data_IF_275036781362
#
_entry.id   IF_275036781362
#
_cell.length_a   1.000
_cell.length_b   1.000
_cell.length_c   1.000
_cell.angle_alpha   90.00
_cell.angle_beta   90.00
_cell.angle_gamma   90.00
#
_symmetry.space_group_name_H-M   'P 1'
#
loop_
_entity.id
_entity.type
_entity.pdbx_description
1 polymer ?
#
# COMPACT_ATOMS: atom_id res chain seq x y z
N UNK A 1 -9.64 -1.55 -5.22
CA UNK A 1 -8.63 -0.30 -6.18
C UNK A 1 -7.82 -0.53 -7.21
N UNK A 2 -7.10 -2.02 -7.25
CA UNK A 2 -6.16 -2.54 -8.73
C UNK A 2 -6.96 -2.84 -9.97
N UNK A 3 -8.40 -3.47 -9.68
CA UNK A 3 -9.09 -3.31 -10.85
C UNK A 3 -9.44 -2.13 -11.47
N UNK A 4 -9.50 -1.06 -10.44
CA UNK A 4 -10.21 -0.17 -11.10
C UNK A 4 -8.78 0.83 -12.37
N UNK A 5 -7.84 0.74 -10.86
CA UNK A 5 -6.28 1.24 -11.67
C UNK A 5 -6.26 0.72 -12.96
N UNK A 6 -6.15 -0.57 -12.91
CA UNK A 6 -6.03 -1.22 -14.59
C UNK A 6 -6.82 -1.12 -15.68
N UNK A 7 -8.34 -0.96 -14.88
CA UNK A 7 -8.94 -0.06 -16.34
C UNK A 7 -9.14 1.18 -16.58
N UNK A 8 -8.52 2.06 -15.71
CA UNK A 8 -7.78 3.50 -16.20
C UNK A 8 -7.18 3.03 -17.02
N UNK A 9 -6.20 2.23 -16.66
CA UNK A 9 -4.66 2.08 -17.39
C UNK A 9 -4.99 1.30 -18.80
N UNK A 10 -5.66 0.86 -19.14
CA UNK A 10 -5.85 0.08 -20.45
C UNK A 10 -5.43 -0.96 -19.88
N UNK A 11 -4.98 -1.33 -18.91
CA UNK A 11 -4.39 -2.94 -18.46
C UNK A 11 -5.34 -4.04 -17.79
N UNK A 12 -5.36 -5.11 -18.17
CA UNK A 12 -6.01 -6.25 -17.70
C UNK A 12 -5.48 -6.61 -16.55
N UNK A 13 -6.89 -6.59 -15.36
CA UNK A 13 -6.27 -6.89 -14.00
C UNK A 13 -5.37 -8.10 -13.48
N UNK A 14 -4.40 -8.28 -12.95
CA UNK A 14 -3.57 -8.89 -12.31
C UNK A 14 -4.34 -10.21 -11.79
N UNK A 15 -3.44 -11.35 -12.08
CA UNK A 15 -4.23 -12.00 -10.97
C UNK A 15 -3.22 -11.79 -9.22
N UNK A 16 -4.35 -12.76 -8.50
CA UNK A 16 -3.42 -12.40 -7.15
C UNK A 16 -2.88 -13.63 -7.05
N UNK A 17 -1.73 -13.46 -6.17
CA UNK A 17 -0.91 -13.94 -5.81
C UNK A 17 -0.86 -15.33 -5.56
N UNK A 18 -1.83 -15.34 -4.52
CA UNK A 18 -2.40 -16.58 -3.67
C UNK A 18 -2.81 -17.69 -4.51
N UNK A 19 -3.64 -16.85 -5.96
CA UNK A 19 -4.09 -17.13 -7.05
C UNK A 19 -2.90 -18.00 -8.04
N UNK A 20 -2.16 -17.56 -8.26
CA UNK A 20 -1.04 -17.96 -8.87
C UNK A 20 -1.02 -19.77 -8.80
N UNK A 21 -1.04 -20.73 -8.38
CA UNK A 21 -0.61 -21.85 -8.45
C UNK A 21 -2.56 -22.55 -9.23
N UNK A 22 -3.59 -21.98 -9.29
CA UNK A 22 -4.25 -22.06 -10.14
C UNK A 22 -4.76 -21.11 -11.09
N UNK A 23 -4.45 -20.63 -11.46
CA UNK A 23 -4.24 -19.41 -12.92
C UNK A 23 -3.30 -19.90 -13.86
N UNK A 24 -2.44 -21.12 -13.72
CA UNK A 24 -1.38 -21.74 -14.61
C UNK A 24 -0.56 -20.55 -15.01
N UNK A 25 -0.11 -21.32 -16.08
CA UNK A 25 1.33 -20.34 -16.14
C UNK A 25 1.53 -18.85 -17.26
N UNK A 26 0.14 -18.24 -17.38
CA UNK A 26 0.33 -16.90 -17.82
C UNK A 26 0.28 -15.60 -17.10
N UNK A 27 0.95 -15.14 -16.85
CA UNK A 27 1.01 -14.46 -16.16
C UNK A 27 1.64 -13.02 -16.56
N UNK A 28 1.22 -12.93 -17.88
CA UNK A 28 1.37 -11.80 -18.45
C UNK A 28 1.02 -10.12 -18.60
N UNK A 29 -0.51 -10.19 -17.94
CA UNK A 29 -0.96 -9.13 -17.27
C UNK A 29 -0.11 -8.36 -15.90
N UNK A 30 0.47 -9.09 -14.94
CA UNK A 30 1.24 -8.77 -13.80
C UNK A 30 0.77 -9.71 -12.71
N UNK A 31 1.45 -9.44 -11.41
CA UNK A 31 0.46 -10.24 -10.21
C UNK A 31 0.29 -8.83 -9.13
N UNK A 32 -0.97 -9.30 -8.73
CA UNK A 32 -1.10 -8.49 -7.46
C UNK A 32 -0.64 -9.38 -6.37
N UNK A 33 0.43 -8.79 -5.59
CA UNK A 33 0.81 -9.18 -4.10
C UNK A 33 -0.04 -8.41 -2.93
N UNK A 34 -0.62 -7.79 -3.05
CA UNK A 34 -1.72 -7.30 -2.08
C UNK A 34 -2.47 -7.60 -1.24
N UNK A 35 -2.78 -7.92 0.29
CA UNK A 35 -3.46 -8.32 1.10
C UNK A 35 -4.12 -7.18 1.79
N UNK A 36 -5.65 -7.04 1.71
CA UNK A 36 -6.33 -6.51 2.15
C UNK A 36 -6.36 -6.66 3.75
N UNK A 37 -6.50 -5.25 4.36
CA UNK A 37 -6.24 -5.52 5.52
C UNK A 37 -5.23 -5.08 6.34
N UNK A 38 -4.00 -5.04 5.33
CA UNK A 38 -2.23 -4.97 5.76
C UNK A 38 -1.90 -3.59 5.41
N UNK A 39 -0.94 -2.86 5.74
CA UNK A 39 0.00 -2.26 5.42
C UNK A 39 1.49 -2.13 5.69
N UNK A 40 2.32 -1.15 6.29
CA UNK A 40 3.77 -1.33 6.59
C UNK A 40 4.07 -1.94 7.12
N UNK A 41 2.99 -2.10 8.33
CA UNK A 41 3.59 -2.85 9.89
C UNK A 41 2.82 -4.00 9.76
N UNK A 42 3.15 -4.98 10.83
CA UNK A 42 2.37 -6.29 10.86
C UNK A 42 1.44 -5.87 12.44
N UNK A 43 -0.23 -5.37 11.76
CA UNK A 43 -1.28 -4.86 12.69
C UNK A 43 -1.69 -5.95 12.92
N UNK A 44 -2.12 -7.18 12.34
CA UNK A 44 -2.75 -8.27 12.17
C UNK A 44 -2.15 -9.57 13.32
N UNK A 45 -0.87 -9.56 13.65
CA UNK A 45 -0.14 -10.34 14.48
C UNK A 45 0.34 -11.99 13.63
N UNK A 46 0.66 -11.49 12.94
CA UNK A 46 1.00 -12.48 11.82
C UNK A 46 -0.14 -13.23 11.21
N UNK A 47 -1.03 -12.95 11.15
CA UNK A 47 -2.42 -13.54 10.22
C UNK A 47 -2.13 -12.95 9.01
N UNK A 48 -1.79 -11.82 8.63
CA UNK A 48 -1.78 -11.29 7.14
C UNK A 48 -0.08 -10.99 7.17
N UNK A 49 0.53 -11.19 5.37
CA UNK A 49 1.68 -10.49 5.43
C UNK A 49 1.56 -8.99 5.22
N UNK A 50 2.22 -8.26 6.00
CA UNK A 50 2.96 -6.87 6.00
C UNK A 50 3.21 -6.64 4.33
N UNK A 51 3.46 -5.24 4.48
CA UNK A 51 3.77 -4.76 2.59
C UNK A 51 5.08 -5.74 2.62
N UNK A 52 6.00 -5.55 3.64
CA UNK A 52 7.33 -6.35 3.69
C UNK A 52 7.37 -7.73 3.22
N UNK A 53 6.58 -8.35 3.85
CA UNK A 53 6.41 -9.35 3.30
C UNK A 53 5.77 -10.10 1.18
N UNK A 54 4.68 -9.15 1.64
CA UNK A 54 3.95 -9.00 0.18
C UNK A 54 5.49 -8.74 -0.87
N UNK A 55 6.61 -8.05 -1.02
CA UNK A 55 7.84 -7.67 -1.68
C UNK A 55 8.54 -8.98 -1.82
N UNK A 56 8.52 -9.85 -0.15
CA UNK A 56 9.22 -10.78 -0.33
C UNK A 56 8.86 -12.15 -1.22
N UNK A 57 7.80 -11.95 -1.61
CA UNK A 57 6.89 -12.61 -2.40
C UNK A 57 7.68 -12.58 -3.92
N UNK A 58 7.31 -11.09 -4.06
CA UNK A 58 7.98 -10.65 -5.74
C UNK A 58 9.47 -11.46 -5.85
N UNK A 59 10.46 -11.13 -4.74
CA UNK A 59 11.45 -11.53 -4.48
C UNK A 59 11.74 -12.91 -5.03
N UNK A 60 11.25 -13.39 -4.80
CA UNK A 60 10.86 -15.63 -4.55
C UNK A 60 10.65 -15.49 -6.18
N UNK A 61 9.82 -14.88 -6.50
CA UNK A 61 9.74 -15.12 -8.03
C UNK A 61 10.67 -14.65 -9.03
N UNK A 62 11.08 -13.70 -8.45
CA UNK A 62 12.97 -13.25 -9.36
C UNK A 62 13.82 -14.36 -8.68
N UNK A 63 14.25 -14.62 -7.58
CA UNK A 63 14.96 -16.25 -7.82
C UNK A 63 14.65 -17.06 -8.34
N UNK A 64 13.35 -17.84 -8.65
CA UNK A 64 12.48 -18.58 -8.97
C UNK A 64 12.75 -18.37 -10.84
N UNK A 65 13.39 -17.06 -11.07
CA UNK A 65 13.55 -16.77 -12.98
C UNK A 65 11.97 -16.42 -13.50
N UNK A 66 10.74 -16.33 -12.38
CA UNK A 66 9.57 -16.30 -13.24
C UNK A 66 9.23 -15.03 -13.06
N UNK A 67 10.45 -13.96 -12.43
CA UNK A 67 10.32 -12.67 -13.25
C UNK A 67 11.63 -12.16 -13.30
N UNK A 68 12.03 -11.09 -14.05
CA UNK A 68 13.02 -10.94 -14.55
C UNK A 68 13.65 -9.67 -13.81
N UNK A 69 14.50 -8.46 -13.74
CA UNK A 69 14.73 -7.06 -13.71
C UNK A 69 14.29 -6.40 -14.83
N UNK A 70 14.49 -7.14 -16.18
CA UNK A 70 13.78 -6.50 -17.38
C UNK A 70 12.09 -5.95 -17.64
N UNK A 71 11.48 -7.20 -16.72
CA UNK A 71 10.31 -7.66 -16.40
C UNK A 71 9.63 -6.54 -15.35
N UNK A 72 10.36 -5.88 -14.42
CA UNK A 72 10.19 -4.88 -13.56
C UNK A 72 10.51 -3.34 -14.14
N UNK A 73 11.81 -3.27 -14.75
CA UNK A 73 11.90 -2.20 -15.43
C UNK A 73 11.06 -1.97 -16.53
N UNK A 74 10.02 -3.21 -17.33
CA UNK A 74 9.15 -2.75 -18.18
C UNK A 74 7.65 -2.25 -17.75
N UNK A 75 7.48 -3.06 -16.37
CA UNK A 75 6.02 -3.00 -15.72
C UNK A 75 6.07 -1.44 -14.83
N UNK A 76 5.06 -1.31 -14.03
CA UNK A 76 4.27 -0.05 -13.81
C UNK A 76 4.09 -0.93 -11.93
N UNK A 77 4.53 -0.29 -11.11
CA UNK A 77 4.61 -0.99 -9.36
C UNK A 77 3.38 0.07 -8.59
N UNK A 78 2.36 -0.66 -8.50
CA UNK A 78 1.64 0.29 -7.65
C UNK A 78 1.97 -0.17 -6.64
N UNK A 79 1.66 0.96 -5.56
CA UNK A 79 2.29 0.53 -4.25
C UNK A 79 0.97 1.20 -3.13
N UNK A 80 0.42 1.07 -2.38
CA UNK A 80 -0.81 1.39 -1.93
C UNK A 80 -0.66 1.36 0.08
N UNK A 81 -0.40 2.24 0.29
CA UNK A 81 -0.69 2.37 1.64
C UNK A 81 -2.16 2.79 1.89
N UNK A 82 -3.03 2.26 2.87
CA UNK A 82 -4.90 2.49 2.73
C UNK A 82 -5.41 2.98 4.17
N UNK A 83 -4.32 3.21 4.92
CA UNK A 83 -4.73 3.72 6.37
C UNK A 83 -5.40 2.23 7.75
N UNK A 84 -4.91 1.33 7.29
CA UNK A 84 -5.06 0.59 7.78
C UNK A 84 -4.12 0.36 9.45
N UNK A 85 -2.24 0.83 9.39
CA UNK A 85 -1.83 1.05 10.42
C UNK A 85 -2.58 2.12 11.06
N UNK A 86 -2.72 3.36 10.21
CA UNK A 86 -3.28 3.94 11.28
C UNK A 86 -4.92 3.74 12.23
N UNK A 87 -5.51 2.75 11.64
CA UNK A 87 -7.09 2.30 11.92
C UNK A 87 -6.58 1.53 13.12
N UNK A 88 -5.64 0.27 13.07
CA UNK A 88 -4.94 -0.26 14.16
C UNK A 88 -4.48 0.58 15.54
N UNK A 89 -4.34 1.56 14.85
CA UNK A 89 -3.29 2.43 16.21
C UNK A 89 -4.50 3.37 16.78
N UNK A 90 -5.68 3.51 16.21
CA UNK A 90 -6.58 3.74 16.48
C UNK A 90 -7.56 3.12 17.81
N UNK A 91 -7.94 1.70 17.22
CA UNK A 91 -8.35 1.00 17.71
C UNK A 91 -8.03 0.05 19.03
N UNK A 92 -6.37 0.28 18.92
CA UNK A 92 -5.86 0.25 20.05
C UNK A 92 -5.76 1.02 21.19
N UNK A 93 -6.61 2.02 21.33
CA UNK A 93 -7.33 3.30 21.89
C UNK A 93 -5.47 4.33 21.91
N UNK A 94 -5.37 4.02 21.06
CA UNK A 94 -3.95 5.52 20.57
C UNK A 94 -4.56 6.52 20.87
N UNK A 95 -3.67 7.59 21.66
CA UNK A 95 -3.67 8.90 21.85
C UNK A 95 -3.97 10.04 20.47
N UNK A 96 -4.21 11.29 20.42
CA UNK A 96 -3.84 11.94 19.39
C UNK A 96 -2.61 12.55 19.45
N UNK A 97 -1.91 12.59 19.82
CA UNK A 97 -0.09 13.43 19.98
C UNK A 97 0.68 12.20 19.87
N UNK A 98 -0.05 11.00 20.10
CA UNK A 98 0.83 9.28 19.88
C UNK A 98 0.57 9.18 18.58
N UNK A 99 -0.71 9.30 17.80
CA UNK A 99 -0.76 9.23 16.25
C UNK A 99 0.15 9.99 15.46
N UNK A 100 -0.18 11.09 15.61
CA UNK A 100 1.22 12.17 14.94
C UNK A 100 2.50 11.50 15.11
N UNK A 101 2.28 11.47 16.37
CA UNK A 101 4.15 10.86 16.27
C UNK A 101 4.26 9.11 16.14
N UNK A 102 3.23 8.34 15.08
CA UNK A 102 3.08 7.30 14.80
C UNK A 102 3.28 7.70 13.17
N UNK A 103 2.84 9.09 12.22
CA UNK A 103 3.16 9.26 11.33
C UNK A 103 4.55 9.03 10.60
N UNK A 104 5.72 9.45 11.21
CA UNK A 104 7.02 9.29 10.37
C UNK A 104 7.28 7.72 10.56
N UNK A 105 7.50 7.16 11.58
CA UNK A 105 7.48 5.83 11.46
C UNK A 105 7.00 4.79 10.33
N UNK A 106 5.88 5.19 10.06
CA UNK A 106 4.90 4.52 9.14
C UNK A 106 5.50 4.84 7.54
N UNK A 107 6.03 6.51 7.40
CA UNK A 107 6.70 6.73 5.93
C UNK A 107 7.87 6.11 6.34
N UNK A 108 8.62 6.04 7.11
CA UNK A 108 10.04 5.74 7.10
C UNK A 108 9.99 4.19 6.49
N UNK A 109 9.28 3.51 7.25
CA UNK A 109 8.90 1.83 7.11
C UNK A 109 8.53 1.82 5.02
N UNK A 110 7.61 2.71 4.53
CA UNK A 110 7.33 2.52 3.20
C UNK A 110 8.52 3.37 2.36
N UNK A 111 9.18 4.43 2.75
CA UNK A 111 10.42 4.93 2.14
C UNK A 111 11.20 3.23 1.98
N UNK A 112 11.66 2.77 3.08
CA UNK A 112 12.34 1.49 2.67
C UNK A 112 11.59 0.35 1.94
N UNK A 113 10.33 0.27 2.34
CA UNK A 113 10.18 -0.85 1.11
C UNK A 113 10.10 -0.11 -0.56
N UNK A 114 9.46 0.85 -0.59
CA UNK A 114 10.14 1.81 -1.88
C UNK A 114 11.37 1.26 -2.49
N UNK A 115 12.58 1.85 -1.94
CA UNK A 115 14.02 1.44 -1.99
C UNK A 115 14.13 0.13 -2.78
N UNK A 116 13.33 -0.73 -1.25
CA UNK A 116 13.52 -2.23 -1.85
C UNK A 116 13.05 -2.54 -3.38
N UNK A 117 11.80 -2.07 -3.26
CA UNK A 117 11.34 -2.49 -4.91
C UNK A 117 11.43 -1.47 -5.80
N UNK A 118 12.42 -0.76 -6.16
CA UNK A 118 13.70 0.30 -6.80
C UNK A 118 14.59 -1.06 -6.96
N UNK A 119 15.60 -0.96 -6.12
CA UNK A 119 16.43 -2.12 -6.06
C UNK A 119 16.15 -3.30 -6.85
N UNK A 120 15.19 -3.78 -6.72
CA UNK A 120 14.78 -5.28 -7.58
C UNK A 120 14.49 -4.12 -9.07
N UNK A 121 14.60 -3.56 -9.33
CA UNK A 121 14.47 -2.95 -10.81
C UNK A 121 13.45 -2.37 -11.00
N UNK A 122 12.13 -2.07 -10.30
CA UNK A 122 11.25 -1.48 -10.99
C UNK A 122 11.70 0.35 -11.14
N UNK A 123 11.37 0.71 -12.10
CA UNK A 123 11.57 2.35 -12.29
C UNK A 123 10.28 2.72 -12.42
N UNK A 124 9.11 2.71 -12.63
CA UNK A 124 7.85 3.20 -12.38
C UNK A 124 7.02 2.97 -11.40
N UNK A 125 7.41 3.22 -10.36
CA UNK A 125 6.62 3.17 -8.97
C UNK A 125 5.53 4.27 -8.68
N UNK A 126 4.17 3.87 -8.27
CA UNK A 126 3.39 5.04 -8.36
C UNK A 126 2.89 4.54 -6.90
N UNK A 127 2.65 5.76 -5.83
CA UNK A 127 2.09 5.18 -4.76
C UNK A 127 1.16 6.09 -4.38
N UNK A 128 0.23 4.95 -3.92
CA UNK A 128 -1.58 5.84 -3.62
C UNK A 128 -1.04 6.92 -2.54
N UNK A 129 -1.89 8.01 -2.85
CA UNK A 129 -2.23 9.37 -1.46
C UNK A 129 -3.19 8.91 -0.72
N UNK A 130 -2.89 8.74 0.83
CA UNK A 130 -4.00 8.48 1.50
C UNK A 130 -5.21 8.95 1.51
N UNK A 131 -6.47 8.40 1.75
CA UNK A 131 -7.76 8.92 1.35
C UNK A 131 -8.12 9.75 2.54
N UNK A 132 -8.88 10.56 2.46
CA UNK A 132 -9.23 11.22 3.74
C UNK A 132 -10.03 10.74 4.92
N UNK A 133 -9.31 10.15 6.34
CA UNK A 133 -9.82 9.03 6.67
C UNK A 133 -11.44 8.96 7.64
N UNK A 134 -11.17 11.08 7.95
CA UNK A 134 -12.43 11.14 7.93
C UNK A 134 -13.88 11.31 7.20
N UNK A 135 -13.96 11.18 6.23
CA UNK A 135 -14.72 10.41 5.15
C UNK A 135 -15.20 9.18 4.46
N UNK A 136 -14.43 8.43 5.26
CA UNK A 136 -14.40 6.78 5.08
C UNK A 136 -16.30 6.66 5.97
N UNK A 137 -16.53 5.68 5.41
CA UNK A 137 -18.21 4.75 5.83
C UNK A 137 -18.36 4.83 7.13
N UNK A 138 -16.91 4.31 8.13
CA UNK A 138 -17.30 4.18 9.55
C UNK A 138 -16.99 5.67 10.39
N UNK A 139 -16.51 6.62 9.67
CA UNK A 139 -16.47 7.76 10.50
C UNK A 139 -17.49 8.52 10.23
N UNK A 140 -18.37 8.58 9.21
CA UNK A 140 -19.60 9.25 9.04
C UNK A 140 -21.03 8.78 9.14
N UNK A 141 -20.82 7.56 9.87
CA UNK A 141 -21.90 6.55 10.00
C UNK A 141 -23.29 6.93 10.71
N UNK A 142 -22.94 8.94 11.41
CA UNK A 142 -24.14 9.24 11.64
C UNK A 142 -25.50 9.75 10.52
N UNK A 143 -24.52 10.30 9.49
CA UNK A 143 -25.27 10.95 8.20
C UNK A 143 -25.00 10.65 6.97
N UNK A 144 -23.86 10.13 6.71
CA UNK A 144 -23.16 9.80 5.68
C UNK A 144 -22.90 11.42 4.76
N UNK A 145 -23.72 12.50 4.95
CA UNK A 145 -23.55 13.89 4.46
C UNK A 145 -22.08 14.43 4.67
N UNK A 146 -21.71 14.42 5.56
CA UNK A 146 -19.82 15.08 5.74
C UNK A 146 -19.24 13.93 6.30
N UNK A 147 -17.63 14.31 5.92
CA UNK A 147 -16.87 13.89 6.27
C UNK A 147 -17.21 13.96 8.14
N UNK A 148 -16.35 12.81 8.64
CA UNK A 148 -16.15 13.62 10.48
C UNK A 148 -14.76 14.71 10.42
N UNK A 149 -15.53 15.94 10.67
CA UNK A 149 -14.52 16.72 10.76
C UNK A 149 -13.66 17.17 11.60
N UNK A 150 -13.46 16.09 12.84
CA UNK A 150 -12.36 15.92 13.79
C UNK A 150 -11.21 16.58 13.17
N UNK A 151 -10.75 17.69 14.19
CA UNK A 151 -9.25 18.43 13.98
C UNK A 151 -7.98 16.84 13.61
N UNK A 152 -8.28 15.50 14.44
CA UNK A 152 -7.69 14.59 14.77
C UNK A 152 -7.10 13.65 13.35
N UNK A 153 -7.68 13.64 12.32
CA UNK A 153 -7.97 13.14 10.87
C UNK A 153 -7.66 14.01 9.30
N UNK A 154 -7.97 15.48 9.51
CA UNK A 154 -7.49 16.54 8.70
C UNK A 154 -5.83 16.68 8.34
N UNK A 155 -5.15 16.36 9.63
CA UNK A 155 -4.09 17.08 9.29
C UNK A 155 -3.38 15.38 8.76
N UNK A 156 -3.54 14.64 8.82
CA UNK A 156 -3.26 13.23 8.59
C UNK A 156 -3.13 12.66 7.63
N UNK A 157 -4.00 13.04 6.58
CA UNK A 157 -4.42 12.46 5.45
C UNK A 157 -3.48 13.90 4.58
N UNK A 158 -3.16 14.75 4.96
CA UNK A 158 -2.47 15.70 4.62
C UNK A 158 -0.69 15.57 5.11
N UNK A 159 -0.24 15.05 5.69
CA UNK A 159 0.51 15.39 6.76
C UNK A 159 1.16 14.31 5.82
N UNK A 160 0.55 12.93 5.60
CA UNK A 160 1.15 11.74 5.37
C UNK A 160 0.73 11.58 3.56
N UNK A 161 0.34 12.62 3.51
CA UNK A 161 0.10 12.50 1.70
C UNK A 161 1.50 13.18 1.42
N UNK A 162 2.11 14.75 1.98
CA UNK A 162 2.96 15.61 2.08
C UNK A 162 4.35 14.77 2.48
N UNK A 163 4.57 13.80 3.47
CA UNK A 163 5.72 13.03 3.52
C UNK A 163 5.59 12.16 2.56
N UNK A 164 5.04 11.41 1.86
CA UNK A 164 4.97 10.52 1.06
C UNK A 164 5.69 11.40 -0.88
N UNK A 165 5.03 12.49 -0.63
CA UNK A 165 5.27 13.32 -1.83
C UNK A 165 6.81 13.45 -1.52
N UNK A 166 7.35 14.10 -0.63
CA UNK A 166 8.71 14.65 -0.24
C UNK A 166 9.76 13.74 -0.24
N UNK A 167 9.42 12.28 0.22
CA UNK A 167 10.37 11.24 -0.27
C UNK A 167 10.50 10.59 -1.42
N UNK A 168 9.02 10.66 -2.23
CA UNK A 168 9.27 10.09 -3.67
C UNK A 168 10.38 11.17 -4.37
N UNK A 169 10.51 11.89 -3.66
CA UNK A 169 11.84 12.76 -4.64
C UNK A 169 13.20 12.44 -4.11
N UNK A 170 13.40 11.51 -3.33
CA UNK A 170 14.80 11.00 -2.84
C UNK A 170 15.06 9.82 -2.44
N UNK A 171 14.31 9.17 -3.68
CA UNK A 171 14.36 7.59 -4.20
C UNK A 171 14.81 7.95 -5.81
#
# INVERSE_FOLDING_TARGET
MVTQTTKFLGLKTPLAYEWMKIGGKNFHNGLNFAYGGTDVFDTTGGLLPNMSTQIDFLEKLMHQSLYTKSDLQSSVVLVCLAGNDYAAYVISQGTDKGLQNYIPPVINQLAVNLKRIHGLGASKIVVTALQPLGCLPRMTRTSFQQCNATEKLRPLDYLHTHFTIKYLFTI
#
